data_IF_544364610351
#
_entry.id   IF_544364610351
#
_cell.length_a   1.000
_cell.length_b   1.000
_cell.length_c   1.000
_cell.angle_alpha   90.00
_cell.angle_beta   90.00
_cell.angle_gamma   90.00
#
_symmetry.space_group_name_H-M   'P 1'
#
loop_
_entity.id
_entity.type
_entity.pdbx_description
1 polymer ?
#
# COMPACT_ATOMS: atom_id res chain seq x y z
N UNK A 1 0.23 -39.82 -24.75
CA UNK A 1 0.42 -40.75 -23.45
C UNK A 1 -1.21 -41.21 -22.71
N UNK A 2 -1.82 -42.34 -22.75
CA UNK A 2 -3.03 -42.20 -21.77
C UNK A 2 -2.60 -42.43 -20.41
N UNK A 3 -3.05 -41.49 -19.52
CA UNK A 3 -3.18 -40.97 -17.69
C UNK A 3 -3.79 -42.09 -17.22
N UNK A 4 -2.96 -42.98 -16.92
CA UNK A 4 -3.55 -43.98 -16.16
C UNK A 4 -4.17 -43.87 -14.74
N UNK A 5 -5.33 -43.87 -14.70
CA UNK A 5 -6.59 -43.61 -14.06
C UNK A 5 -5.79 -44.72 -12.66
N UNK A 6 -5.44 -44.04 -11.91
CA UNK A 6 -5.49 -44.61 -10.41
C UNK A 6 -6.80 -45.69 -9.95
N UNK A 7 -6.89 -47.06 -10.06
CA UNK A 7 -8.32 -47.49 -9.39
C UNK A 7 -7.90 -47.23 -7.74
N UNK A 8 -9.35 -46.62 -7.46
CA UNK A 8 -9.46 -46.80 -5.78
C UNK A 8 -10.43 -47.14 -5.67
N UNK A 9 -10.64 -47.86 -4.51
CA UNK A 9 -11.92 -48.52 -3.66
C UNK A 9 -13.10 -47.14 -3.81
N UNK A 10 -14.37 -46.92 -3.93
CA UNK A 10 -15.06 -46.69 -3.91
C UNK A 10 -15.38 -46.50 -1.35
N UNK A 11 -15.92 -44.76 -1.45
CA UNK A 11 -15.85 -44.96 0.14
C UNK A 11 -16.74 -45.63 1.09
N UNK A 12 -18.20 -45.87 -0.04
CA UNK A 12 -19.36 -46.56 0.34
C UNK A 12 -18.81 -48.45 1.07
N UNK A 13 -17.81 -48.86 0.16
CA UNK A 13 -17.13 -49.96 0.16
C UNK A 13 -16.19 -50.32 1.21
N UNK A 14 -15.54 -49.02 1.45
CA UNK A 14 -14.47 -48.90 2.09
C UNK A 14 -15.22 -48.74 3.70
N UNK A 15 -16.05 -48.15 4.07
CA UNK A 15 -17.12 -47.93 5.06
C UNK A 15 -17.88 -49.90 5.51
N UNK A 16 -18.46 -50.38 4.83
CA UNK A 16 -18.32 -51.22 4.64
C UNK A 16 -17.87 -52.79 4.70
N UNK A 17 -16.16 -52.21 4.38
CA UNK A 17 -15.61 -53.42 4.91
C UNK A 17 -15.18 -53.00 6.15
N UNK A 18 -14.90 -51.51 6.44
CA UNK A 18 -14.76 -51.07 7.99
C UNK A 18 -15.53 -51.96 9.06
N UNK A 19 -16.85 -51.92 8.66
CA UNK A 19 -18.20 -52.04 9.57
C UNK A 19 -18.01 -53.73 9.56
N UNK A 20 -17.60 -54.67 8.93
CA UNK A 20 -17.23 -55.95 8.87
C UNK A 20 -15.58 -56.11 9.53
N UNK A 21 -14.75 -55.60 9.38
CA UNK A 21 -13.47 -55.60 9.73
C UNK A 21 -13.50 -55.30 12.07
N UNK A 22 -14.47 -54.38 11.90
CA UNK A 22 -14.75 -54.17 13.93
C UNK A 22 -15.67 -55.44 14.07
N UNK A 23 -16.39 -56.03 13.38
CA UNK A 23 -17.03 -57.38 14.22
C UNK A 23 -15.91 -58.44 14.69
N UNK A 24 -14.69 -58.29 13.81
CA UNK A 24 -14.24 -59.15 14.35
C UNK A 24 -12.54 -59.02 15.01
N UNK A 25 -12.72 -59.91 15.87
CA UNK A 25 -10.90 -59.92 16.48
C UNK A 25 -9.75 -59.51 16.24
N UNK A 26 -9.41 -58.48 16.95
CA UNK A 26 -8.04 -57.59 16.59
C UNK A 26 -6.87 -58.87 15.95
N UNK A 27 -6.07 -58.92 15.05
CA UNK A 27 -5.16 -59.95 14.77
C UNK A 27 -5.71 -61.20 14.40
N UNK A 28 -7.28 -61.02 13.77
CA UNK A 28 -7.78 -62.57 13.68
C UNK A 28 -7.27 -62.47 11.69
N UNK A 29 -6.70 -64.01 11.55
CA UNK A 29 -6.82 -64.24 10.01
C UNK A 29 -7.62 -63.95 8.86
N UNK A 30 -9.11 -63.66 9.48
CA UNK A 30 -10.48 -63.60 9.18
C UNK A 30 -10.07 -61.87 8.40
N UNK A 31 -9.61 -60.99 9.31
CA UNK A 31 -9.56 -59.95 8.92
C UNK A 31 -8.61 -59.44 7.63
N UNK A 32 -7.50 -60.17 7.50
CA UNK A 32 -6.19 -60.69 6.56
C UNK A 32 -7.44 -60.78 5.52
N UNK A 33 -7.81 -62.05 5.64
CA UNK A 33 -8.61 -62.29 3.93
C UNK A 33 -9.29 -61.30 3.82
N UNK A 34 -10.63 -60.79 4.83
CA UNK A 34 -11.17 -59.99 4.37
C UNK A 34 -10.38 -58.81 3.35
N UNK A 35 -9.65 -58.09 3.95
CA UNK A 35 -8.75 -57.07 2.84
C UNK A 35 -8.40 -57.83 1.87
N UNK A 36 -7.57 -58.93 1.72
CA UNK A 36 -7.06 -59.29 0.43
C UNK A 36 -8.44 -59.69 -0.59
N UNK A 37 -9.54 -60.21 0.07
CA UNK A 37 -10.42 -61.05 -1.10
C UNK A 37 -11.12 -58.69 -2.03
N UNK A 38 -10.85 -58.16 -1.18
CA UNK A 38 -11.34 -56.57 -1.05
C UNK A 38 -10.64 -55.61 -2.13
N UNK A 39 -9.45 -56.40 -1.89
CA UNK A 39 -7.74 -56.31 -2.62
C UNK A 39 -8.13 -56.44 -4.28
N UNK A 40 -8.64 -57.60 -3.76
CA UNK A 40 -8.25 -58.65 -5.57
C UNK A 40 -9.72 -58.11 -5.88
N UNK A 41 -10.99 -57.87 -5.38
CA UNK A 41 -12.32 -57.47 -6.42
C UNK A 41 -12.04 -56.25 -6.94
N UNK A 42 -11.03 -54.88 -6.30
CA UNK A 42 -11.04 -53.94 -6.56
C UNK A 42 -9.63 -53.60 -7.27
N UNK A 43 -8.88 -54.74 -7.45
CA UNK A 43 -7.69 -54.41 -8.23
C UNK A 43 -6.59 -53.21 -7.46
N UNK A 44 -6.49 -53.52 -6.35
CA UNK A 44 -5.97 -52.41 -5.67
C UNK A 44 -5.01 -53.55 -4.65
N UNK A 45 -3.49 -53.00 -4.23
CA UNK A 45 -2.90 -53.33 -2.79
C UNK A 45 -3.72 -53.59 -1.90
N UNK A 46 -3.62 -54.94 -1.08
CA UNK A 46 -3.67 -54.88 0.57
C UNK A 46 -3.35 -53.59 1.48
N UNK A 47 -2.28 -53.20 0.87
CA UNK A 47 -1.53 -51.80 1.64
C UNK A 47 -2.37 -50.71 1.54
N UNK A 48 -2.56 -50.48 0.23
CA UNK A 48 -4.01 -49.52 -0.47
C UNK A 48 -4.82 -49.57 0.64
N UNK A 49 -5.68 -50.39 0.95
CA UNK A 49 -6.64 -50.74 1.10
C UNK A 49 -6.59 -50.36 2.53
N UNK A 50 -5.25 -50.68 3.41
CA UNK A 50 -5.40 -50.47 4.86
C UNK A 50 -5.03 -48.85 5.07
N UNK A 51 -4.19 -48.51 4.12
CA UNK A 51 -3.95 -47.35 4.28
C UNK A 51 -5.42 -45.77 3.89
N UNK A 52 -6.39 -46.38 3.14
CA UNK A 52 -7.56 -45.75 2.90
C UNK A 52 -8.36 -46.03 4.18
N UNK A 53 -8.55 -47.46 4.82
CA UNK A 53 -9.25 -47.06 6.00
C UNK A 53 -8.66 -46.79 7.20
N UNK A 54 -7.30 -46.56 6.99
CA UNK A 54 -6.30 -45.35 7.95
C UNK A 54 -6.72 -43.65 7.42
N UNK A 55 -7.18 -43.48 6.69
CA UNK A 55 -7.21 -41.81 6.21
C UNK A 55 -9.03 -41.60 6.27
N UNK A 56 -9.64 -42.90 6.09
CA UNK A 56 -10.95 -42.48 6.53
C UNK A 56 -11.47 -43.18 7.75
N UNK A 57 -10.47 -43.04 8.93
CA UNK A 57 -10.86 -43.37 9.91
C UNK A 57 -11.55 -41.99 10.66
N UNK A 58 -13.16 -42.46 10.93
CA UNK A 58 -13.54 -41.34 11.95
C UNK A 58 -12.91 -41.40 13.12
N UNK A 59 -12.60 -40.29 13.74
CA UNK A 59 -11.50 -40.16 15.07
C UNK A 59 -12.73 -40.76 16.12
N UNK A 60 -12.73 -41.96 16.51
CA UNK A 60 -13.68 -42.34 17.59
C UNK A 60 -12.68 -41.44 18.60
N UNK A 61 -13.40 -40.50 19.24
CA UNK A 61 -12.86 -39.81 20.53
C UNK A 61 -11.69 -39.67 20.90
N UNK A 62 -10.43 -39.49 20.30
CA UNK A 62 -9.05 -39.72 20.78
C UNK A 62 -9.12 -38.30 21.83
N UNK A 63 -9.77 -38.65 23.03
CA UNK A 63 -9.53 -37.89 24.13
C UNK A 63 -8.39 -39.12 24.67
N UNK A 64 -7.40 -38.07 25.04
CA UNK A 64 -6.31 -38.54 26.18
C UNK A 64 -6.91 -39.57 26.98
N UNK A 65 -6.19 -40.40 27.84
CA UNK A 65 -6.86 -40.98 28.62
C UNK A 65 -6.72 -39.92 30.35
N UNK A 66 -5.69 -39.16 30.22
CA UNK A 66 -6.03 -37.56 30.73
C UNK A 66 -7.44 -36.77 30.79
N UNK A 67 -8.43 -37.05 29.73
CA UNK A 67 -9.48 -36.28 29.60
C UNK A 67 -10.50 -36.17 30.70
N UNK A 68 -10.82 -34.53 31.37
CA UNK A 68 -11.28 -34.73 32.43
C UNK A 68 -10.19 -35.29 33.86
N UNK A 69 -9.84 -35.53 33.80
CA UNK A 69 -8.74 -35.90 34.78
C UNK A 69 -8.46 -33.96 35.47
N UNK A 70 -8.55 -34.08 37.04
CA UNK A 70 -8.70 -32.88 37.51
C UNK A 70 -6.93 -31.81 37.44
N UNK A 71 -6.68 -30.87 36.62
CA UNK A 71 -5.55 -30.57 36.59
C UNK A 71 -4.94 -29.46 37.56
N UNK A 72 -3.49 -29.48 37.96
CA UNK A 72 -2.89 -29.25 38.79
C UNK A 72 -3.15 -27.37 38.92
N UNK A 73 -3.43 -26.79 37.89
CA UNK A 73 -3.88 -25.59 37.79
C UNK A 73 -5.47 -25.40 36.98
N UNK A 74 -6.15 -24.92 37.98
CA UNK A 74 -7.79 -24.98 37.50
C UNK A 74 -8.11 -24.03 36.44
N UNK A 75 -8.26 -24.37 35.08
CA UNK A 75 -9.28 -23.55 34.35
C UNK A 75 -8.70 -22.11 34.20
N UNK A 76 -9.80 -21.65 35.06
CA UNK A 76 -9.66 -19.64 35.21
C UNK A 76 -8.59 -19.58 35.89
N UNK A 77 -7.43 -19.87 36.74
CA UNK A 77 -6.32 -19.56 37.17
C UNK A 77 -5.55 -19.98 35.99
N UNK A 78 -5.18 -20.85 35.18
CA UNK A 78 -4.63 -20.68 34.32
C UNK A 78 -4.79 -19.62 33.10
N UNK A 79 -5.99 -19.45 32.77
CA UNK A 79 -6.71 -18.40 32.14
C UNK A 79 -6.00 -16.85 32.47
N UNK A 80 -5.97 -16.52 33.80
CA UNK A 80 -5.46 -15.18 34.66
C UNK A 80 -4.04 -15.28 34.45
N UNK A 81 -3.16 -16.37 34.42
CA UNK A 81 -1.86 -16.15 34.52
C UNK A 81 -1.69 -16.03 32.98
N UNK A 82 -1.88 -16.84 31.90
CA UNK A 82 -1.85 -16.36 30.76
C UNK A 82 -2.05 -15.13 29.90
N UNK A 83 -3.36 -13.97 30.51
CA UNK A 83 -3.47 -13.09 30.08
C UNK A 83 -2.59 -12.01 30.65
N UNK A 84 -2.05 -12.31 31.86
CA UNK A 84 -1.12 -11.57 32.41
C UNK A 84 0.46 -11.71 31.68
N UNK A 85 0.73 -13.31 31.05
CA UNK A 85 1.87 -13.00 30.44
C UNK A 85 1.80 -12.65 29.14
N UNK A 86 0.92 -12.87 28.54
CA UNK A 86 0.10 -11.70 27.29
C UNK A 86 0.30 -10.39 27.62
N UNK A 87 -0.20 -9.79 28.38
CA UNK A 87 -0.12 -8.08 28.56
C UNK A 87 1.61 -7.76 28.91
N UNK A 88 2.21 -8.48 30.03
CA UNK A 88 3.74 -8.76 29.91
C UNK A 88 4.40 -8.45 28.27
N UNK A 89 4.16 -9.40 27.70
CA UNK A 89 4.56 -9.39 26.37
C UNK A 89 4.27 -8.00 25.75
N UNK A 90 3.28 -7.69 25.15
CA UNK A 90 2.76 -6.46 24.82
C UNK A 90 3.01 -5.08 25.85
N UNK A 91 3.01 -4.81 26.47
CA UNK A 91 3.82 -4.08 27.57
C UNK A 91 5.22 -4.23 27.25
N UNK A 92 6.00 -4.71 27.55
CA UNK A 92 7.37 -4.50 27.23
C UNK A 92 7.84 -4.62 25.28
N UNK A 93 7.55 -4.35 24.51
CA UNK A 93 7.16 -4.56 23.31
C UNK A 93 8.13 -3.01 23.27
N UNK A 94 9.26 -3.61 22.73
CA UNK A 94 10.11 -2.21 21.63
C UNK A 94 9.74 -1.40 20.71
N UNK A 95 10.37 -0.54 20.09
CA UNK A 95 10.14 0.03 19.04
C UNK A 95 10.22 -0.96 17.79
N UNK A 96 11.51 -2.02 18.04
CA UNK A 96 12.04 -2.93 16.81
C UNK A 96 10.99 -3.86 17.34
N UNK A 97 9.93 -4.39 18.12
CA UNK A 97 9.11 -5.19 18.13
C UNK A 97 9.50 -6.29 19.00
N UNK A 98 10.51 -5.99 19.38
CA UNK A 98 11.35 -7.04 20.59
C UNK A 98 10.23 -7.37 21.47
N UNK A 99 10.26 -8.10 22.02
CA UNK A 99 9.81 -8.25 23.79
C UNK A 99 9.94 -9.38 24.71
N UNK A 100 9.58 -9.35 25.91
CA UNK A 100 9.78 -10.86 26.88
C UNK A 100 9.59 -11.51 26.38
N UNK A 101 10.33 -13.34 26.18
CA UNK A 101 10.12 -14.47 25.82
C UNK A 101 8.66 -15.29 26.94
N UNK A 102 8.10 -16.11 26.71
CA UNK A 102 7.67 -16.76 27.52
C UNK A 102 8.05 -16.96 28.68
N UNK A 103 9.34 -17.88 28.51
CA UNK A 103 9.77 -17.94 29.88
C UNK A 103 10.50 -17.20 30.90
N UNK A 104 10.64 -15.84 30.28
CA UNK A 104 10.72 -14.78 31.37
C UNK A 104 9.88 -14.32 31.79
N UNK A 105 8.65 -14.11 31.32
CA UNK A 105 7.34 -13.36 31.62
C UNK A 105 7.03 -14.43 32.77
N UNK A 106 6.66 -15.88 32.78
CA UNK A 106 6.71 -16.92 33.46
C UNK A 106 7.86 -16.92 34.98
N UNK A 107 8.86 -16.39 34.47
CA UNK A 107 9.77 -15.98 35.72
C UNK A 107 9.59 -15.11 36.58
N UNK A 108 9.09 -13.65 36.18
CA UNK A 108 8.60 -12.62 36.72
C UNK A 108 7.37 -12.67 37.37
N UNK A 109 6.41 -13.72 37.07
CA UNK A 109 5.05 -14.05 37.24
C UNK A 109 5.71 -15.16 39.10
N UNK A 110 6.18 -16.18 38.39
CA UNK A 110 6.68 -16.77 39.42
C UNK A 110 7.41 -16.50 40.75
N UNK A 111 8.17 -15.61 40.58
CA UNK A 111 9.41 -14.61 41.49
C UNK A 111 8.86 -13.36 42.09
N UNK A 112 8.35 -12.63 41.42
CA UNK A 112 8.19 -11.17 41.53
C UNK A 112 6.94 -11.03 41.82
N UNK A 113 5.81 -11.83 41.31
CA UNK A 113 4.09 -11.51 40.39
C UNK A 113 4.44 -10.31 39.93
N UNK A 114 3.08 -9.70 39.82
CA UNK A 114 2.92 -8.86 38.84
C UNK A 114 1.24 -8.00 39.30
N UNK A 115 1.48 -6.79 39.55
CA UNK A 115 0.21 -6.34 39.83
C UNK A 115 -0.86 -6.01 38.99
N UNK A 116 -2.04 -6.38 39.38
CA UNK A 116 -3.07 -5.70 38.35
C UNK A 116 -4.54 -5.17 39.07
N UNK A 117 -4.87 -4.97 38.54
CA UNK A 117 -6.05 -3.91 38.63
C UNK A 117 -6.73 -4.54 40.06
N UNK A 118 -6.83 -5.93 40.03
CA UNK A 118 -7.82 -6.45 40.89
C UNK A 118 -6.95 -7.55 41.61
N UNK A 119 -5.30 -6.99 42.34
CA UNK A 119 -4.92 -7.04 43.11
C UNK A 119 -3.26 -7.47 43.05
N UNK A 120 -2.14 -8.13 43.90
CA UNK A 120 -1.28 -8.71 43.26
C UNK A 120 -1.26 -10.00 43.12
N UNK A 121 -0.71 -10.72 41.35
CA UNK A 121 -1.01 -11.50 41.20
C UNK A 121 0.89 -12.37 41.27
N UNK A 122 0.89 -13.84 41.67
CA UNK A 122 1.95 -14.38 41.99
C UNK A 122 1.39 -15.78 41.27
N UNK A 123 2.28 -16.39 40.51
CA UNK A 123 2.08 -17.99 40.45
C UNK A 123 3.06 -18.30 41.17
N UNK A 124 2.64 -19.76 41.63
CA UNK A 124 3.67 -20.88 42.63
C UNK A 124 4.88 -21.30 42.03
N UNK A 125 6.19 -21.24 42.57
CA UNK A 125 7.41 -21.23 41.88
C UNK A 125 7.40 -23.12 40.85
N UNK A 126 7.71 -22.69 39.61
CA UNK A 126 7.52 -24.11 39.27
C UNK A 126 6.31 -24.38 38.45
N UNK A 127 5.18 -24.30 39.10
CA UNK A 127 4.56 -24.64 38.41
C UNK A 127 3.59 -24.45 36.66
N UNK A 128 4.30 -23.25 36.04
CA UNK A 128 4.11 -22.87 34.89
C UNK A 128 5.14 -23.15 33.90
N UNK A 129 4.74 -24.58 33.11
CA UNK A 129 5.66 -24.78 32.07
C UNK A 129 4.87 -24.06 30.83
N UNK A 130 6.69 -23.27 30.46
CA UNK A 130 6.66 -22.80 29.35
C UNK A 130 5.52 -23.37 27.65
N UNK A 131 5.75 -24.41 27.84
CA UNK A 131 4.84 -25.65 26.26
C UNK A 131 3.46 -25.47 26.71
N UNK A 132 3.13 -25.83 28.10
CA UNK A 132 1.68 -25.72 28.57
C UNK A 132 1.24 -24.25 28.38
N UNK A 133 1.80 -22.66 29.04
CA UNK A 133 1.44 -21.32 28.60
C UNK A 133 1.54 -21.06 27.31
N UNK A 134 2.14 -21.70 26.22
CA UNK A 134 2.21 -21.00 24.90
C UNK A 134 0.93 -21.68 24.11
N UNK A 135 0.47 -23.32 24.33
CA UNK A 135 -0.28 -23.73 24.02
C UNK A 135 -1.81 -22.90 24.37
N UNK A 136 -2.05 -22.62 25.61
CA UNK A 136 -2.94 -22.04 26.43
C UNK A 136 -3.11 -20.60 25.03
N UNK A 137 -1.94 -19.97 25.08
CA UNK A 137 -2.14 -18.63 24.55
C UNK A 137 -2.72 -18.59 23.42
N UNK A 138 -2.26 -19.55 22.63
CA UNK A 138 -2.71 -19.84 21.45
C UNK A 138 -4.42 -20.20 21.51
N UNK A 139 -4.57 -21.24 22.27
CA UNK A 139 -5.88 -21.44 22.45
C UNK A 139 -6.84 -20.45 22.63
N UNK A 140 -6.49 -19.36 23.32
CA UNK A 140 -7.08 -18.27 24.13
C UNK A 140 -7.32 -17.08 22.92
N UNK A 141 -6.39 -17.22 22.11
CA UNK A 141 -6.31 -16.26 20.88
C UNK A 141 -5.28 -14.86 21.96
N UNK A 142 -4.87 -15.46 22.85
CA UNK A 142 -3.62 -14.74 23.46
C UNK A 142 -2.68 -14.45 23.46
N UNK A 143 -1.72 -14.65 21.78
CA UNK A 143 -0.73 -15.05 21.14
C UNK A 143 -0.23 -13.51 20.70
N UNK A 144 0.82 -13.41 21.26
CA UNK A 144 1.02 -11.84 20.56
C UNK A 144 1.42 -11.47 19.50
N UNK A 145 0.99 -11.84 18.32
CA UNK A 145 0.58 -11.85 17.07
C UNK A 145 -1.05 -11.14 16.96
N UNK A 146 -1.99 -12.59 17.52
CA UNK A 146 -3.26 -12.15 17.94
C UNK A 146 -3.84 -10.70 18.76
N UNK A 147 -3.06 -10.55 19.68
CA UNK A 147 -2.80 -9.76 20.28
C UNK A 147 -2.35 -8.35 19.65
N UNK A 148 -1.89 -8.15 18.72
CA UNK A 148 -1.52 -6.75 18.00
C UNK A 148 -2.39 -6.60 16.99
N UNK A 149 -3.43 -7.91 16.52
CA UNK A 149 -3.98 -7.97 15.04
C UNK A 149 -5.16 -6.27 15.45
N UNK A 150 -4.79 -5.53 14.82
CA UNK A 150 -5.37 -4.18 14.30
C UNK A 150 -6.45 -4.61 14.22
N UNK A 151 -7.29 -3.63 14.31
CA UNK A 151 -8.89 -3.82 13.83
C UNK A 151 -9.05 -3.84 12.19
N UNK A 152 -9.49 -4.72 12.02
CA UNK A 152 -9.85 -4.35 10.54
C UNK A 152 -10.04 -2.96 9.48
N UNK A 153 -9.15 -2.95 9.11
CA UNK A 153 -9.53 -1.26 8.83
C UNK A 153 -10.74 -1.00 8.29
N UNK A 154 -11.18 -0.42 8.39
CA UNK A 154 -12.56 0.33 7.21
C UNK A 154 -12.20 0.45 6.26
N UNK A 155 -12.17 -0.56 5.18
CA UNK A 155 -12.41 0.58 4.04
C UNK A 155 -13.05 1.27 3.45
N UNK A 156 -11.92 2.83 3.31
CA UNK A 156 -12.72 3.74 2.79
C UNK A 156 -12.41 3.18 1.26
N UNK A 157 -13.94 3.83 0.84
CA UNK A 157 -14.13 4.08 -0.67
C UNK A 157 -14.81 5.10 -1.10
N UNK A 158 -14.35 6.00 -1.69
CA UNK A 158 -15.10 7.29 -2.67
C UNK A 158 -16.28 6.64 -3.39
N UNK A 159 -17.50 7.10 -3.18
CA UNK A 159 -18.89 7.04 -3.30
C UNK A 159 -18.67 7.19 -4.81
N UNK A 160 -18.22 8.07 -5.36
CA UNK A 160 -17.81 8.09 -7.17
C UNK A 160 -16.28 8.34 -7.24
N UNK A 161 -15.94 8.25 -8.67
CA UNK A 161 -14.88 8.17 -9.63
C UNK A 161 -14.82 9.93 -8.95
N UNK A 162 -13.44 10.29 -9.42
CA UNK A 162 -12.66 11.54 -9.00
C UNK A 162 -13.36 12.30 -7.96
N UNK A 163 -13.71 11.71 -6.67
CA UNK A 163 -14.15 12.25 -5.31
C UNK A 163 -13.46 12.32 -4.90
N UNK A 164 -12.12 11.21 -4.73
CA UNK A 164 -10.67 11.26 -4.16
C UNK A 164 -9.63 10.35 -4.87
N UNK A 165 -8.39 11.13 -5.25
CA UNK A 165 -7.44 10.66 -5.85
C UNK A 165 -6.38 10.42 -4.88
N UNK A 166 -5.61 9.12 -4.55
CA UNK A 166 -4.40 9.06 -3.72
C UNK A 166 -3.34 9.15 -5.06
N UNK A 167 -2.33 10.42 -4.15
CA UNK A 167 -0.88 10.62 -4.63
C UNK A 167 0.14 10.40 -4.61
N UNK A 168 1.06 9.73 -5.07
CA UNK A 168 2.34 9.13 -4.15
C UNK A 168 3.56 9.52 -5.06
N UNK A 169 4.83 9.54 -4.69
CA UNK A 169 6.13 9.04 -5.52
C UNK A 169 6.74 8.27 -4.84
N UNK A 170 7.51 7.10 -5.66
CA UNK A 170 8.05 6.34 -5.76
C UNK A 170 9.61 6.30 -6.65
N UNK A 171 10.74 5.60 -5.73
CA UNK A 171 11.65 5.52 -6.79
C UNK A 171 11.64 4.63 -7.76
N UNK A 172 11.84 4.28 -8.70
CA UNK A 172 11.93 3.49 -10.14
C UNK A 172 13.15 2.41 -9.55
N UNK A 173 13.19 1.10 -9.84
CA UNK A 173 13.94 0.46 -9.28
C UNK A 173 14.76 0.24 -10.69
N UNK A 174 14.70 0.85 -11.70
CA UNK A 174 15.56 1.00 -12.80
C UNK A 174 16.79 1.90 -12.38
N UNK A 175 16.84 3.15 -11.68
CA UNK A 175 17.40 3.99 -10.90
C UNK A 175 17.74 5.56 -12.38
N UNK A 176 18.51 4.69 -13.23
CA UNK A 176 18.80 5.38 -14.48
C UNK A 176 18.51 4.60 -15.56
N UNK A 177 18.21 5.48 -16.58
CA UNK A 177 17.74 4.69 -18.09
C UNK A 177 19.04 4.41 -18.88
N UNK A 178 19.09 3.92 -20.11
CA UNK A 178 20.42 3.83 -20.61
C UNK A 178 21.29 4.79 -21.24
N UNK A 179 20.22 5.65 -22.23
CA UNK A 179 20.54 7.02 -22.76
C UNK A 179 21.32 7.71 -21.58
N UNK A 180 20.53 7.80 -20.02
CA UNK A 180 21.31 8.32 -18.75
C UNK A 180 22.26 8.23 -18.73
N UNK A 181 22.49 6.80 -18.52
CA UNK A 181 24.09 5.79 -18.37
C UNK A 181 24.95 6.61 -19.40
N UNK A 182 24.67 6.90 -20.10
CA UNK A 182 25.92 6.64 -21.39
C UNK A 182 26.05 8.33 -21.55
N UNK A 183 25.12 9.13 -21.22
CA UNK A 183 25.67 10.78 -21.06
C UNK A 183 26.48 10.65 -19.68
N UNK A 184 27.97 11.00 -19.61
CA UNK A 184 28.69 11.43 -18.55
C UNK A 184 28.09 12.86 -17.95
N UNK A 185 27.00 13.30 -18.15
CA UNK A 185 26.47 14.69 -17.42
C UNK A 185 26.90 14.28 -16.00
N UNK A 186 27.54 14.83 -15.35
CA UNK A 186 27.88 15.19 -13.75
C UNK A 186 27.04 15.66 -13.01
N UNK A 187 25.44 15.43 -12.98
CA UNK A 187 24.40 15.76 -12.57
C UNK A 187 24.05 14.59 -12.29
N UNK A 188 25.01 13.68 -11.15
CA UNK A 188 24.77 12.60 -10.78
C UNK A 188 23.47 12.28 -9.19
N UNK A 189 22.68 13.79 -9.12
CA UNK A 189 21.99 13.49 -8.03
C UNK A 189 20.51 13.15 -8.15
N UNK A 190 19.88 13.39 -9.69
CA UNK A 190 18.80 13.40 -10.21
C UNK A 190 18.41 11.50 -10.31
N UNK A 191 17.30 11.21 -9.86
CA UNK A 191 16.75 9.91 -9.32
C UNK A 191 15.64 10.09 -10.60
N UNK A 192 15.60 8.54 -10.97
CA UNK A 192 14.13 8.21 -11.86
C UNK A 192 13.22 8.09 -11.10
N UNK A 193 12.32 8.76 -11.01
CA UNK A 193 10.83 8.74 -9.91
C UNK A 193 9.76 7.89 -10.51
N UNK A 194 8.75 7.54 -10.48
CA UNK A 194 7.49 6.89 -10.57
C UNK A 194 6.70 7.51 -10.09
N UNK A 195 5.73 8.08 -10.44
CA UNK A 195 4.85 9.29 -9.88
C UNK A 195 3.42 8.61 -10.36
N UNK A 196 2.94 8.48 -9.52
CA UNK A 196 1.32 8.03 -9.40
C UNK A 196 -0.17 8.61 -8.62
N UNK A 197 -1.20 8.64 -9.52
CA UNK A 197 -2.09 8.30 -8.71
C UNK A 197 -3.21 7.60 -9.46
N UNK A 198 -3.96 6.98 -7.88
CA UNK A 198 -5.02 6.38 -8.33
C UNK A 198 -6.43 6.64 -7.81
N UNK A 199 -7.30 6.63 -9.20
CA UNK A 199 -9.15 6.91 -8.07
C UNK A 199 -8.95 5.77 -6.81
N UNK A 200 -9.39 6.41 -5.89
CA UNK A 200 -9.88 5.54 -4.85
C UNK A 200 -11.48 4.78 -5.74
N UNK A 201 -12.08 5.29 -5.83
CA UNK A 201 -13.35 4.75 -6.29
C UNK A 201 -13.26 2.90 -7.11
N UNK A 202 -12.55 3.36 -7.89
CA UNK A 202 -12.36 2.38 -9.14
C UNK A 202 -11.21 1.47 -9.17
N UNK A 203 -10.13 2.25 -8.40
CA UNK A 203 -8.85 1.96 -8.15
C UNK A 203 -7.89 1.98 -10.10
N UNK A 204 -8.73 2.60 -10.89
CA UNK A 204 -7.84 3.31 -12.16
C UNK A 204 -6.53 4.03 -11.73
N UNK A 205 -5.69 3.91 -12.41
CA UNK A 205 -4.10 3.88 -12.42
C UNK A 205 -3.87 5.13 -13.17
N UNK A 206 -3.08 6.21 -13.38
CA UNK A 206 -2.22 7.01 -14.13
C UNK A 206 -1.04 7.42 -13.53
N UNK A 207 0.34 6.83 -13.89
CA UNK A 207 1.81 7.41 -13.90
C UNK A 207 2.70 7.26 -15.03
N UNK A 208 3.41 8.50 -14.33
CA UNK A 208 5.10 8.71 -15.39
C UNK A 208 6.09 8.42 -14.46
N UNK A 209 7.10 8.31 -15.41
CA UNK A 209 8.63 8.52 -15.00
C UNK A 209 8.65 10.25 -15.46
N UNK A 210 9.30 10.29 -14.26
CA UNK A 210 10.69 11.66 -14.45
C UNK A 210 11.69 11.69 -13.90
N UNK A 211 12.91 11.92 -14.24
CA UNK A 211 14.08 12.69 -12.92
C UNK A 211 13.98 14.11 -12.24
N UNK A 212 13.92 13.26 -11.46
CA UNK A 212 13.97 14.43 -10.49
C UNK A 212 14.88 14.59 -9.29
N UNK A 213 15.42 15.43 -8.59
CA UNK A 213 16.30 15.57 -7.47
C UNK A 213 15.74 15.22 -6.10
N UNK A 214 14.71 14.08 -5.97
CA UNK A 214 13.72 14.00 -4.87
C UNK A 214 12.04 14.79 -5.53
N UNK A 215 11.07 15.00 -4.28
CA UNK A 215 9.88 14.79 -4.64
C UNK A 215 9.87 16.19 -4.45
N UNK A 216 10.10 16.83 -5.47
CA UNK A 216 9.26 18.72 -6.32
C UNK A 216 8.52 18.81 -6.83
N UNK A 217 8.04 20.40 -5.96
CA UNK A 217 6.62 20.39 -6.16
C UNK A 217 6.31 21.23 -7.94
N UNK A 218 7.35 21.25 -8.63
CA UNK A 218 7.48 21.47 -10.42
C UNK A 218 6.83 20.41 -10.93
N UNK A 219 7.70 19.40 -10.56
CA UNK A 219 7.37 17.88 -11.52
C UNK A 219 5.33 17.66 -10.93
N UNK A 220 5.71 17.68 -9.49
CA UNK A 220 4.14 17.17 -9.19
C UNK A 220 3.11 18.03 -9.79
N UNK A 221 3.26 19.31 -10.27
CA UNK A 221 2.14 19.84 -10.54
C UNK A 221 1.91 19.60 -11.86
N UNK A 222 2.97 19.14 -12.87
CA UNK A 222 3.05 18.78 -14.28
C UNK A 222 2.41 17.31 -14.38
N UNK A 223 2.92 16.46 -13.50
CA UNK A 223 1.75 15.45 -13.58
C UNK A 223 0.91 15.48 -13.38
N UNK A 224 0.29 15.74 -12.51
CA UNK A 224 -1.55 16.56 -12.02
C UNK A 224 -1.88 16.70 -12.69
N UNK A 225 -1.54 17.94 -13.66
CA UNK A 225 -2.02 18.45 -14.72
C UNK A 225 -2.11 17.34 -16.47
N UNK A 226 -1.01 16.40 -16.57
CA UNK A 226 -1.48 15.62 -17.93
C UNK A 226 -2.31 14.71 -16.58
N UNK A 227 -2.53 13.96 -15.42
CA UNK A 227 -3.13 13.05 -15.21
C UNK A 227 -4.49 13.52 -15.30
N UNK A 228 -4.91 15.19 -14.75
CA UNK A 228 -6.11 15.42 -14.63
C UNK A 228 -6.84 15.91 -16.55
N UNK A 229 -5.96 16.60 -17.30
CA UNK A 229 -6.05 16.92 -18.58
C UNK A 229 -6.27 15.87 -19.66
N UNK A 230 -7.55 15.70 -20.66
CA UNK A 230 -7.79 14.97 -21.69
C UNK A 230 -6.03 14.32 -22.47
N UNK A 231 -6.71 13.01 -22.72
CA UNK A 231 -5.49 12.33 -23.34
C UNK A 231 -5.26 12.52 -24.25
N UNK A 232 -4.09 12.36 -25.11
CA UNK A 232 -4.08 12.85 -26.44
C UNK A 232 -3.80 11.55 -27.54
N UNK A 233 -4.05 10.73 -26.52
CA UNK A 233 -3.85 9.06 -26.78
C UNK A 233 -5.47 8.32 -26.62
N UNK A 234 -5.89 7.82 -27.60
CA UNK A 234 -7.15 7.41 -28.08
C UNK A 234 -7.44 5.91 -27.19
N UNK A 235 -8.18 5.67 -26.10
CA UNK A 235 -8.18 4.84 -25.33
C UNK A 235 -8.14 4.72 -23.75
N UNK A 236 -7.55 6.30 -23.31
CA UNK A 236 -7.61 6.39 -21.69
C UNK A 236 -8.40 7.71 -21.51
N UNK A 237 -9.57 7.38 -21.13
CA UNK A 237 -10.14 8.24 -20.70
C UNK A 237 -10.69 8.90 -19.20
N UNK A 238 -9.37 8.41 -18.62
CA UNK A 238 -8.95 8.33 -17.36
C UNK A 238 -8.89 10.46 -17.30
N UNK A 239 -9.51 11.37 -16.99
CA UNK A 239 -9.64 12.53 -16.82
C UNK A 239 -9.92 13.25 -15.88
N UNK A 240 -10.35 14.53 -15.61
CA UNK A 240 -11.32 15.39 -14.85
C UNK A 240 -10.51 15.58 -13.11
N UNK A 241 -10.68 17.33 -13.33
CA UNK A 241 -10.38 17.53 -11.04
C UNK A 241 -11.07 16.85 -10.60
N UNK A 242 -9.84 15.89 -9.57
CA UNK A 242 -10.64 15.26 -8.36
C UNK A 242 -11.31 16.38 -7.55
N UNK A 243 -12.24 15.53 -6.30
CA UNK A 243 -12.53 16.68 -5.30
C UNK A 243 -11.49 16.91 -4.73
N UNK A 244 -10.62 15.56 -3.83
CA UNK A 244 -9.77 15.34 -2.47
C UNK A 244 -8.88 14.72 -3.42
N UNK A 245 -7.58 15.09 -3.11
CA UNK A 245 -6.35 14.86 -3.37
C UNK A 245 -5.64 13.93 -2.02
N UNK A 246 -5.49 13.03 -2.33
CA UNK A 246 -4.88 11.91 -0.65
C UNK A 246 -3.44 11.96 -0.84
N UNK A 247 -2.75 12.76 -0.01
CA UNK A 247 -1.37 12.28 0.11
C UNK A 247 -0.36 12.06 1.04
N UNK A 248 0.97 11.70 1.30
CA UNK A 248 1.98 11.77 2.04
C UNK A 248 1.91 13.43 3.16
N UNK A 249 2.57 13.45 4.03
CA UNK A 249 3.15 14.57 4.37
C UNK A 249 4.66 14.90 4.50
N UNK A 250 4.84 15.03 3.13
CA UNK A 250 6.25 15.27 2.04
C UNK A 250 5.69 16.64 1.87
N UNK A 251 7.38 16.86 1.30
CA UNK A 251 7.32 18.58 0.83
C UNK A 251 6.54 19.21 -0.04
N UNK A 252 6.41 18.50 -1.00
CA UNK A 252 5.03 18.87 -1.91
C UNK A 252 3.97 19.47 -1.10
N UNK A 253 3.34 18.64 -0.23
CA UNK A 253 2.18 18.58 0.41
C UNK A 253 2.14 19.79 1.39
N UNK A 254 3.67 20.47 1.87
CA UNK A 254 3.98 21.92 2.54
C UNK A 254 4.04 22.89 1.72
N UNK A 255 4.62 22.61 0.26
CA UNK A 255 4.71 23.97 -0.28
C UNK A 255 3.11 24.79 -0.55
N UNK A 256 3.73 25.90 -0.73
CA UNK A 256 2.38 27.06 -0.73
C UNK A 256 2.03 27.28 -1.87
N UNK A 257 2.77 27.19 -3.57
CA UNK A 257 2.20 26.92 -4.37
C UNK A 257 1.59 26.24 -4.41
N UNK A 258 1.60 24.86 -4.19
CA UNK A 258 1.48 23.19 -4.47
C UNK A 258 -0.08 23.89 -4.03
N UNK A 259 -0.19 24.26 -2.53
CA UNK A 259 -1.81 24.52 -1.84
C UNK A 259 -2.56 25.21 -2.69
N UNK A 260 -1.78 26.50 -3.69
CA UNK A 260 -2.20 27.68 -4.16
C UNK A 260 -3.28 26.73 -5.65
N UNK A 261 -2.23 26.24 -6.03
CA UNK A 261 -2.68 25.45 -7.19
C UNK A 261 -3.93 24.19 -6.94
N UNK A 262 -3.80 23.74 -5.99
CA UNK A 262 -4.94 23.17 -5.76
C UNK A 262 -6.20 23.53 -5.30
N UNK A 263 -6.14 24.74 -4.49
CA UNK A 263 -7.48 25.40 -4.15
C UNK A 263 -7.73 26.21 -5.26
N UNK A 264 -7.18 27.09 -6.24
CA UNK A 264 -7.51 27.35 -7.71
C UNK A 264 -8.46 26.32 -8.06
N UNK A 265 -7.84 24.93 -8.08
CA UNK A 265 -8.55 23.97 -8.70
C UNK A 265 -9.82 23.57 -8.15
N UNK A 266 -9.88 24.27 -6.79
CA UNK A 266 -10.98 23.50 -6.21
C UNK A 266 -10.86 22.01 -5.41
N UNK A 267 -9.72 22.18 -5.52
CA UNK A 267 -9.12 20.36 -4.78
C UNK A 267 -8.90 20.03 -3.42
N UNK A 268 -9.61 19.87 -2.38
CA UNK A 268 -9.05 19.80 -1.29
C UNK A 268 -7.94 18.37 -1.06
N UNK A 269 -6.46 18.98 -0.17
CA UNK A 269 -5.79 18.38 -0.06
C UNK A 269 -5.76 17.45 1.60
N UNK A 270 -6.05 16.33 1.20
CA UNK A 270 -5.81 15.57 2.67
C UNK A 270 -4.48 14.76 2.58
N UNK A 271 -4.04 14.88 4.16
CA UNK A 271 -2.85 14.40 4.28
C UNK A 271 -3.00 13.19 5.28
N UNK A 272 -2.19 12.07 4.76
CA UNK A 272 -1.77 10.98 5.58
C UNK A 272 -1.29 11.40 7.15
N UNK A 273 -2.64 11.29 8.05
CA UNK A 273 -1.97 11.33 9.79
C UNK A 273 -1.62 10.40 10.20
N UNK A 274 -0.35 10.73 10.94
CA UNK A 274 0.35 9.80 11.84
C UNK A 274 -0.30 8.78 12.68
N UNK A 275 0.09 7.94 13.19
CA UNK A 275 -0.52 6.93 13.68
C UNK A 275 -0.50 7.63 15.11
N UNK A 276 -2.13 7.73 15.57
CA UNK A 276 -2.37 8.25 17.01
C UNK A 276 -2.57 9.77 17.02
N UNK A 277 -2.43 10.83 15.92
CA UNK A 277 -2.33 12.17 16.08
C UNK A 277 -3.96 12.66 16.56
N UNK A 278 -5.13 11.97 15.99
CA UNK A 278 -6.68 12.02 16.31
C UNK A 278 -7.35 11.16 16.85
N UNK A 279 -6.24 10.37 17.52
CA UNK A 279 -7.30 8.79 18.28
C UNK A 279 -7.88 8.33 17.36
N UNK A 280 -7.63 8.20 16.18
CA UNK A 280 -8.48 7.18 14.92
C UNK A 280 -7.18 6.63 14.36
N UNK A 281 -7.51 5.26 14.18
CA UNK A 281 -6.57 4.57 13.92
C UNK A 281 -6.56 4.79 12.18
N UNK A 282 -5.75 5.96 11.65
CA UNK A 282 -5.19 5.80 10.31
C UNK A 282 -4.80 4.89 10.06
N UNK A 283 -4.66 3.94 9.71
CA UNK A 283 -3.41 2.74 9.38
C UNK A 283 -2.52 3.29 8.32
N UNK A 284 -1.26 3.43 7.73
CA UNK A 284 -0.91 2.96 6.78
C UNK A 284 -1.41 2.46 5.33
N UNK A 285 -2.53 1.17 5.80
CA UNK A 285 -3.26 0.69 4.63
C UNK A 285 -4.29 1.32 4.58
N UNK A 286 -4.73 3.12 4.67
CA UNK A 286 -5.27 3.78 3.61
C UNK A 286 -4.35 3.82 2.72
N UNK A 287 -3.59 3.98 2.14
CA UNK A 287 -2.14 4.07 1.24
C UNK A 287 -2.50 3.17 0.31
N UNK A 288 -2.49 1.74 1.12
CA UNK A 288 -2.51 0.47 -0.15
C UNK A 288 -3.11 0.64 -1.25
N UNK A 289 -4.30 1.52 -1.69
CA UNK A 289 -4.49 1.49 -3.10
C UNK A 289 -3.73 2.33 -4.23
N UNK A 290 -2.68 2.89 -3.62
CA UNK A 290 -1.51 3.27 -4.39
C UNK A 290 -0.06 3.06 -4.45
N UNK A 291 0.00 2.59 -3.21
CA UNK A 291 1.39 1.42 -2.48
C UNK A 291 1.33 0.20 -3.50
N UNK A 292 0.08 -0.33 -3.43
CA UNK A 292 0.28 -1.88 -3.93
C UNK A 292 0.02 -1.71 -5.64
N UNK A 293 -0.43 -0.94 -6.45
CA UNK A 293 0.41 -0.19 -7.58
C UNK A 293 1.90 -0.11 -8.32
N UNK A 294 2.63 0.81 -7.12
CA UNK A 294 3.59 0.64 -7.29
C UNK A 294 4.72 -0.57 -7.68
N UNK A 295 4.25 -1.32 -6.57
CA UNK A 295 4.71 -2.91 -6.24
C UNK A 295 4.53 -3.74 -7.31
N UNK A 296 3.21 -3.62 -7.83
CA UNK A 296 2.87 -4.31 -9.51
C UNK A 296 3.74 -4.03 -10.38
N UNK A 297 3.45 -2.65 -10.69
CA UNK A 297 4.67 -1.66 -12.01
C UNK A 297 5.81 -2.18 -11.88
N UNK A 298 6.55 -2.29 -10.80
CA UNK A 298 7.69 -2.49 -10.98
C UNK A 298 8.06 -3.87 -10.92
N UNK A 299 7.44 -5.12 -9.76
CA UNK A 299 7.53 -6.27 -10.44
C UNK A 299 7.02 -7.50 -11.93
N UNK A 300 5.69 -6.30 -12.30
CA UNK A 300 5.17 -6.82 -14.14
C UNK A 300 5.76 -6.06 -14.69
N UNK A 301 6.19 -4.45 -14.90
CA UNK A 301 7.06 -4.13 -16.41
C UNK A 301 8.65 -3.75 -16.30
N UNK A 302 8.82 -2.65 -14.87
CA UNK A 302 10.23 -2.54 -14.97
C UNK A 302 10.93 -3.99 -14.96
N UNK A 303 10.66 -5.11 -14.95
CA UNK A 303 11.20 -6.60 -15.18
C UNK A 303 11.65 -6.81 -16.26
N UNK A 304 10.87 -6.08 -16.74
CA UNK A 304 10.90 -6.42 -18.46
C UNK A 304 12.16 -5.70 -19.17
N UNK A 305 12.61 -4.96 -18.43
CA UNK A 305 13.64 -3.98 -18.83
C UNK A 305 15.06 -4.85 -18.86
N UNK A 306 15.11 -6.08 -18.81
CA UNK A 306 15.86 -6.59 -18.29
C UNK A 306 16.09 -7.44 -19.98
N UNK A 307 15.32 -7.49 -20.71
CA UNK A 307 14.99 -7.67 -21.66
C UNK A 307 15.19 -6.73 -22.83
N UNK A 308 14.41 -5.35 -22.45
CA UNK A 308 14.59 -4.14 -23.65
C UNK A 308 14.20 -2.98 -22.38
N UNK A 309 15.10 -2.59 -22.69
CA UNK A 309 15.35 -0.80 -22.07
C UNK A 309 15.47 0.02 -22.54
N UNK A 310 14.41 1.48 -22.45
CA UNK A 310 14.07 2.31 -23.36
C UNK A 310 15.28 3.08 -22.91
N UNK A 311 15.98 3.71 -23.79
CA UNK A 311 16.58 4.87 -23.46
C UNK A 311 16.34 6.49 -23.42
N UNK A 312 15.43 6.52 -23.61
CA UNK A 312 14.42 8.43 -22.74
C UNK A 312 13.11 7.86 -21.96
N UNK A 313 13.29 9.00 -20.84
CA UNK A 313 12.02 9.01 -20.34
C UNK A 313 10.53 9.24 -21.19
N UNK A 314 10.37 9.50 -22.22
CA UNK A 314 9.45 9.87 -23.11
C UNK A 314 9.15 8.69 -23.81
N UNK A 315 10.39 7.36 -24.05
CA UNK A 315 10.04 6.02 -24.50
C UNK A 315 9.42 5.31 -22.98
N UNK A 316 10.40 5.31 -22.43
CA UNK A 316 9.82 4.79 -20.89
C UNK A 316 7.95 5.46 -20.54
N UNK A 317 7.90 6.52 -20.28
CA UNK A 317 6.51 6.69 -20.36
C UNK A 317 5.76 6.45 -21.56
N UNK A 318 5.46 5.91 -22.72
CA UNK A 318 4.91 5.43 -24.33
C UNK A 318 4.78 4.19 -23.41
N UNK A 319 5.60 3.73 -22.76
CA UNK A 319 5.80 1.67 -23.04
C UNK A 319 4.74 1.92 -21.48
N UNK A 320 5.06 2.93 -20.33
CA UNK A 320 4.51 3.16 -19.48
C UNK A 320 2.66 2.68 -19.65
N UNK A 321 2.65 4.08 -20.33
CA UNK A 321 0.78 4.13 -21.03
C UNK A 321 0.35 3.17 -21.42
N UNK A 322 1.33 2.34 -22.48
CA UNK A 322 0.64 0.76 -22.71
C UNK A 322 0.53 0.00 -21.80
N UNK A 323 0.88 -0.20 -20.99
CA UNK A 323 1.04 -1.32 -19.54
C UNK A 323 -0.48 -0.62 -18.96
N UNK A 324 -0.79 0.62 -18.75
CA UNK A 324 -1.61 1.01 -18.02
C UNK A 324 -2.61 0.68 -18.06
N UNK A 325 -2.69 0.63 -19.58
CA UNK A 325 -4.32 0.84 -20.94
C UNK A 325 -4.39 -0.38 -20.24
N UNK A 326 -3.69 -2.09 -20.90
CA UNK A 326 -4.05 -2.59 -20.21
C UNK A 326 -4.70 -2.88 -18.95
N UNK A 327 -3.48 -2.74 -18.00
CA UNK A 327 -3.78 -2.76 -16.71
C UNK A 327 -5.49 -2.25 -16.36
N UNK A 328 -5.54 -0.89 -16.18
CA UNK A 328 -6.86 -0.72 -16.41
C UNK A 328 -7.76 -1.17 -16.75
N UNK A 329 -7.49 -1.97 -17.73
CA UNK A 329 -8.95 -2.84 -18.24
C UNK A 329 -8.59 -4.28 -18.19
N UNK A 330 -8.14 -4.76 -16.65
CA UNK A 330 -8.08 -5.67 -16.61
C UNK A 330 -9.19 -5.72 -15.11
N UNK A 331 -10.20 -7.21 -14.72
CA UNK A 331 -10.83 -7.14 -13.75
C UNK A 331 -10.11 -6.69 -12.80
N UNK A 332 -11.18 -5.76 -11.45
CA UNK A 332 -10.55 -5.34 -9.88
C UNK A 332 -10.91 -6.74 -9.87
N UNK A 333 -9.56 -7.44 -9.18
CA UNK A 333 -10.00 -8.50 -8.43
C UNK A 333 -10.72 -9.46 -8.73
N UNK A 334 -11.82 -9.78 -7.58
CA UNK A 334 -12.91 -10.94 -7.43
C UNK A 334 -14.10 -10.20 -8.18
N UNK A 335 -14.03 -8.95 -9.12
CA UNK A 335 -15.18 -8.26 -9.74
C UNK A 335 -15.77 -8.70 -10.87
N UNK A 336 -16.57 -8.53 -11.77
CA UNK A 336 -17.17 -8.71 -13.30
C UNK A 336 -16.38 -7.69 -14.31
N UNK A 337 -16.20 -6.47 -13.89
CA UNK A 337 -15.93 -5.32 -14.54
C UNK A 337 -14.01 -4.77 -14.25
N UNK A 338 -14.06 -4.42 -15.30
CA UNK A 338 -12.42 -3.77 -15.31
C UNK A 338 -12.73 -2.32 -14.05
N UNK A 339 -11.42 -1.42 -14.06
CA UNK A 339 -10.91 -0.77 -13.08
C UNK A 339 -11.67 0.42 -14.20
N UNK A 340 -11.98 0.39 -15.13
CA UNK A 340 -12.07 1.28 -16.29
C UNK A 340 -13.82 1.23 -16.81
N UNK A 341 -13.68 0.32 -16.56
CA UNK A 341 -15.56 0.19 -16.22
C UNK A 341 -16.48 0.64 -15.06
N UNK A 342 -15.68 0.08 -14.34
CA UNK A 342 -16.13 0.82 -12.43
C UNK A 342 -16.01 2.36 -12.67
N UNK A 343 -14.77 3.26 -13.51
CA UNK A 343 -14.63 4.22 -13.60
C UNK A 343 -15.62 5.77 -14.12
N UNK A 344 -16.00 4.44 -14.92
CA UNK A 344 -16.77 5.38 -16.00
C UNK A 344 -18.23 5.30 -15.54
N UNK A 345 -18.44 4.12 -15.03
CA UNK A 345 -20.18 3.47 -14.18
C UNK A 345 -20.45 4.60 -13.08
N UNK A 346 -19.37 4.90 -12.13
CA UNK A 346 -19.62 5.89 -11.27
C UNK A 346 -18.77 7.75 -11.26
N UNK A 347 -19.27 7.85 -12.50
CA UNK A 347 -18.58 9.07 -12.78
C UNK A 347 -19.99 9.93 -12.18
N UNK A 348 -20.00 11.07 -11.18
CA UNK A 348 -20.35 11.91 -10.53
C UNK A 348 -21.58 12.27 -12.22
N UNK A 349 -23.27 12.41 -11.29
CA UNK A 349 -24.07 12.93 -12.07
C UNK A 349 -23.91 13.86 -13.14
N UNK A 350 -23.15 14.90 -12.88
CA UNK A 350 -22.84 15.64 -13.46
C UNK A 350 -21.56 15.89 -14.47
N UNK A 351 -20.98 14.67 -14.55
CA UNK A 351 -20.14 14.44 -14.94
C UNK A 351 -18.52 14.60 -14.35
N UNK A 352 -17.48 14.50 -15.09
CA UNK A 352 -16.09 15.15 -13.96
C UNK A 352 -16.15 17.05 -14.57
N UNK A 353 -15.27 17.03 -13.55
CA UNK A 353 -14.83 18.37 -14.23
C UNK A 353 -13.50 18.44 -14.50
N UNK A 354 -13.98 19.44 -15.78
CA UNK A 354 -12.97 19.39 -17.01
C UNK A 354 -11.99 20.06 -16.42
N UNK A 355 -10.67 19.53 -17.01
CA UNK A 355 -9.14 20.67 -16.45
C UNK A 355 -8.92 21.66 -17.52
N UNK A 356 -8.60 22.97 -16.83
CA UNK A 356 -8.14 24.20 -17.48
C UNK A 356 -6.95 23.86 -18.81
N UNK A 357 -6.93 25.20 -19.41
CA UNK A 357 -5.93 25.28 -20.15
C UNK A 357 -4.48 25.15 -19.85
N UNK A 358 -3.09 24.77 -20.15
CA UNK A 358 -2.13 25.04 -19.39
C UNK A 358 -1.65 26.31 -19.15
N UNK A 359 -2.08 27.21 -19.88
CA UNK A 359 -1.63 28.53 -19.78
C UNK A 359 -2.70 29.02 -18.63
N UNK A 360 -3.64 28.75 -18.34
CA UNK A 360 -4.56 28.87 -17.07
C UNK A 360 -3.40 28.61 -16.18
N UNK A 361 -3.68 27.24 -16.04
CA UNK A 361 -2.92 26.26 -15.31
C UNK A 361 -2.01 27.00 -14.47
N UNK A 362 -0.87 27.20 -15.70
CA UNK A 362 0.78 28.05 -15.25
C UNK A 362 0.32 29.50 -14.36
N UNK A 363 -0.79 29.98 -14.69
CA UNK A 363 -1.50 31.58 -14.29
C UNK A 363 -1.20 31.17 -12.82
N UNK A 364 -1.56 29.89 -12.06
CA UNK A 364 -1.91 29.47 -10.58
C UNK A 364 -1.29 29.33 -10.01
N UNK A 365 0.36 28.83 -10.44
CA UNK A 365 1.70 28.03 -10.09
C UNK A 365 2.49 29.25 -10.16
N UNK A 366 2.36 30.78 -8.99
CA UNK A 366 3.19 31.57 -8.85
C UNK A 366 3.58 31.72 -7.40
N UNK A 367 5.02 32.20 -7.51
CA UNK A 367 5.73 32.16 -5.94
C UNK A 367 5.91 33.84 -5.79
N UNK A 368 5.09 33.78 -5.02
CA UNK A 368 4.84 35.37 -4.56
C UNK A 368 5.95 35.73 -3.26
N UNK A 369 7.11 36.76 -3.87
CA UNK A 369 8.27 37.31 -3.28
C UNK A 369 8.61 38.55 -3.37
N UNK A 370 8.33 39.29 -2.02
CA UNK A 370 8.07 40.51 -1.83
C UNK A 370 9.65 41.15 -2.16
N UNK A 371 9.79 42.42 -3.34
CA UNK A 371 10.80 42.93 -3.79
C UNK A 371 10.96 44.56 -3.81
N UNK A 372 11.99 45.34 -3.64
CA UNK A 372 12.23 46.55 -3.62
C UNK A 372 12.73 46.66 -5.48
N UNK A 373 12.00 47.31 -6.32
CA UNK A 373 12.45 47.71 -7.42
C UNK A 373 13.92 48.43 -7.05
N UNK A 374 14.85 48.59 -8.43
CA UNK A 374 15.73 49.46 -8.42
C UNK A 374 15.04 50.68 -9.29
N UNK A 375 16.07 51.74 -8.85
CA UNK A 375 15.66 53.31 -9.32
C UNK A 375 15.80 53.00 -11.03
N UNK A 376 16.15 51.71 -11.53
CA UNK A 376 16.16 51.62 -13.18
C UNK A 376 14.73 50.93 -13.28
N UNK A 377 14.49 50.50 -12.62
CA UNK A 377 12.97 49.74 -12.67
C UNK A 377 13.35 48.31 -12.85
N UNK A 378 14.75 47.97 -12.25
CA UNK A 378 14.87 46.60 -12.40
C UNK A 378 14.89 45.60 -11.26
N UNK A 379 14.52 44.27 -11.42
CA UNK A 379 14.43 43.62 -10.51
C UNK A 379 15.10 42.17 -10.70
N UNK A 380 15.95 41.25 -9.94
CA UNK A 380 16.42 40.24 -9.92
C UNK A 380 16.07 39.27 -9.24
N UNK A 381 15.50 38.15 -10.26
CA UNK A 381 15.31 36.58 -9.49
C UNK A 381 15.93 36.02 -9.92
N UNK A 382 16.49 35.02 -9.32
CA UNK A 382 17.19 33.57 -9.16
C UNK A 382 18.52 34.29 -10.24
N UNK A 383 19.12 35.72 -10.08
CA UNK A 383 20.24 36.07 -10.43
C UNK A 383 19.95 36.28 -11.99
N UNK A 384 18.76 36.37 -12.37
CA UNK A 384 18.63 36.67 -13.90
C UNK A 384 17.74 38.66 -13.59
N UNK A 385 18.42 38.98 -14.59
CA UNK A 385 17.24 40.49 -14.41
C UNK A 385 16.30 40.62 -15.15
N UNK A 386 15.20 41.15 -14.44
CA UNK A 386 14.33 42.05 -15.55
C UNK A 386 13.97 43.16 -15.36
N UNK A 387 13.22 43.63 -16.54
CA UNK A 387 12.88 45.10 -16.50
C UNK A 387 12.11 45.38 -16.40
N UNK A 388 10.89 45.87 -15.27
CA UNK A 388 9.84 46.39 -14.84
C UNK A 388 9.21 48.08 -15.59
N UNK A 389 8.03 47.56 -15.30
CA UNK A 389 7.14 49.38 -16.24
C UNK A 389 7.51 50.57 -15.08
N UNK A 390 8.48 51.77 -16.15
CA UNK A 390 8.80 52.91 -15.43
C UNK A 390 8.55 53.15 -14.01
N UNK A 391 7.17 53.41 -13.74
CA UNK A 391 6.43 53.71 -12.37
C UNK A 391 6.72 52.84 -11.47
N UNK A 392 7.22 51.35 -11.34
CA UNK A 392 7.33 50.70 -10.33
C UNK A 392 8.76 51.12 -9.51
N UNK A 393 9.55 52.10 -10.38
CA UNK A 393 10.85 52.41 -10.18
C UNK A 393 10.84 52.65 -8.71
N UNK A 394 12.11 52.21 -7.63
CA UNK A 394 11.79 52.53 -6.49
C UNK A 394 10.89 51.96 -5.64
N UNK A 395 9.75 51.76 -5.74
CA UNK A 395 8.80 50.86 -5.14
C UNK A 395 8.89 49.33 -4.30
N UNK A 396 7.97 49.30 -3.35
CA UNK A 396 7.79 47.85 -2.94
C UNK A 396 6.99 47.16 -3.75
N UNK A 397 7.19 45.75 -4.54
CA UNK A 397 6.50 44.94 -5.47
C UNK A 397 6.68 43.87 -4.72
N UNK A 398 5.34 43.15 -5.32
CA UNK A 398 5.21 41.78 -5.00
C UNK A 398 5.44 41.25 -6.58
N UNK A 399 6.39 40.21 -6.36
CA UNK A 399 6.43 39.71 -7.44
C UNK A 399 6.03 38.29 -7.17
N UNK A 400 5.12 37.47 -8.71
CA UNK A 400 4.43 36.30 -9.14
C UNK A 400 5.44 36.18 -9.86
N UNK A 401 6.47 34.80 -9.45
CA UNK A 401 7.17 34.31 -10.32
C UNK A 401 6.60 32.41 -11.06
N UNK A 402 6.23 32.44 -11.89
CA UNK A 402 5.83 31.47 -12.45
C UNK A 402 6.83 30.05 -12.69
N UNK A 403 6.61 28.96 -11.96
CA UNK A 403 7.85 27.90 -11.72
C UNK A 403 7.22 27.31 -12.68
N UNK A 404 6.11 27.15 -13.20
CA UNK A 404 6.10 26.23 -14.79
C UNK A 404 6.63 27.06 -15.70
N UNK A 405 6.02 28.07 -16.27
CA UNK A 405 6.43 28.68 -17.31
C UNK A 405 7.55 30.12 -17.83
N UNK A 406 8.64 30.34 -16.15
CA UNK A 406 9.61 31.10 -16.32
C UNK A 406 8.61 32.62 -17.12
N UNK A 407 7.56 32.65 -16.43
CA UNK A 407 7.30 34.40 -16.49
C UNK A 407 6.90 35.13 -15.09
N UNK A 408 7.01 36.04 -15.26
CA UNK A 408 7.27 37.61 -14.05
C UNK A 408 6.24 38.19 -14.07
N UNK A 409 5.37 38.32 -12.97
CA UNK A 409 4.14 38.91 -13.17
C UNK A 409 4.69 40.13 -11.63
N UNK A 410 4.17 41.24 -11.85
CA UNK A 410 4.28 41.90 -10.59
C UNK A 410 2.74 42.67 -10.22
N UNK A 411 2.70 42.64 -8.97
CA UNK A 411 1.80 43.72 -8.20
C UNK A 411 2.09 44.66 -7.73
N UNK A 412 1.63 46.40 -7.73
CA UNK A 412 1.77 47.15 -7.20
C UNK A 412 0.33 47.44 -6.67
N UNK A 413 0.20 47.74 -5.41
CA UNK A 413 -0.63 48.08 -4.94
C UNK A 413 -2.19 47.51 -5.46
N UNK A 414 -1.95 46.45 -5.77
CA UNK A 414 -3.23 45.44 -5.62
C UNK A 414 -3.14 45.22 -7.55
N UNK A 415 -3.08 46.07 -8.16
CA UNK A 415 -2.68 46.04 -9.99
C UNK A 415 -1.45 45.11 -10.17
N UNK A 416 -2.01 43.84 -10.79
CA UNK A 416 -0.98 43.10 -11.90
C UNK A 416 -0.66 43.59 -13.09
N UNK A 417 0.95 43.71 -13.48
CA UNK A 417 1.74 43.90 -14.30
C UNK A 417 2.24 42.59 -14.92
N UNK A 418 2.46 42.57 -16.27
CA UNK A 418 2.90 41.78 -16.73
C UNK A 418 2.19 40.79 -18.02
N UNK A 419 3.30 39.73 -18.29
CA UNK A 419 4.17 39.30 -18.06
C UNK A 419 5.81 40.01 -18.60
N UNK A 420 6.59 40.29 -18.07
CA UNK A 420 7.98 40.86 -17.95
C UNK A 420 8.83 40.22 -18.33
N UNK A 421 9.66 40.10 -19.03
CA UNK A 421 10.97 39.27 -19.39
C UNK A 421 12.27 39.57 -19.25
N UNK A 422 13.49 38.57 -19.50
CA UNK A 422 14.81 38.87 -18.86
C UNK A 422 15.54 39.60 -20.13
N UNK A 423 15.95 40.87 -19.43
CA UNK A 423 17.16 41.60 -20.03
C UNK A 423 17.76 40.57 -20.81
N UNK A 424 18.20 40.84 -22.29
CA UNK A 424 18.79 39.99 -22.84
C UNK A 424 20.59 40.81 -22.73
N UNK A 425 21.02 39.96 -22.14
CA UNK A 425 22.39 40.20 -22.49
C UNK A 425 22.69 40.91 -21.94
N UNK A 426 24.30 41.19 -21.48
CA UNK A 426 24.96 42.56 -20.90
C UNK A 426 24.89 43.47 -22.37
N UNK A 427 24.39 44.65 -21.93
CA UNK A 427 24.29 46.32 -22.73
C UNK A 427 26.13 46.22 -23.27
N UNK A 428 26.58 46.02 -24.57
CA UNK A 428 27.57 45.98 -25.29
C UNK A 428 27.81 47.63 -24.90
N UNK A 429 29.27 47.49 -24.18
CA UNK A 429 30.12 48.57 -24.19
C UNK A 429 30.46 49.12 -25.12
#
# INVERSE_FOLDING_TARGET
>A
MRGMVRKRMPIEALIMLRNALDTLKARSSKRRLLVEEAADFYGVSPSSIRRALHEHHQPQTTNRSDFNQPRKIPGPEMRRYCEIVAALKVRTTNKKGRHLSTKECIHLLETYGVQTPQGPVQAPEGMLKRTTVDRYLQRWGLGYKAMRVEPPAVRFQAVHSNDCWQFDFSPSDLKKLKGERASHSSDGSRTLMLISVADDRSGVLYKEYHYVHGEDVMTALRFLFNAMAPKKRTGIPFQGIPKILYMDNGPVAWSKVFKQVMAQLGVEIRLHMPKGSDGRRTTARAKGKVERPFRTVKESFETLYHFHEPETVEEANEWLQEYLQRYNAMPHRSEDHSRMEDWLKHLPPSGFREMCSWERFCSFAREPEQRRAGADACVSVSGVRYQLATHMAGEEVTLLWGILDNELYVELNGEKGGPFYPTKGPIPL
#
